data_IF_413360765593
#
_entry.id   IF_413360765593
#
_cell.length_a   1.000
_cell.length_b   1.000
_cell.length_c   1.000
_cell.angle_alpha   90.00
_cell.angle_beta   90.00
_cell.angle_gamma   90.00
#
_symmetry.space_group_name_H-M   'P 1'
#
loop_
_entity.id
_entity.type
_entity.pdbx_description
1 polymer ?
#
# COMPACT_ATOMS: atom_id res chain seq x y z
N UNK A 1 34.64 32.41 17.24
CA UNK A 1 33.28 33.10 16.72
C UNK A 1 32.67 32.38 16.34
N UNK A 2 33.13 31.57 15.02
CA UNK A 2 32.80 30.82 14.05
C UNK A 2 32.12 28.83 14.77
N UNK A 3 32.98 29.11 15.99
CA UNK A 3 32.37 27.32 16.71
C UNK A 3 30.77 27.78 17.94
N UNK A 4 31.26 29.05 17.73
CA UNK A 4 29.52 29.14 18.69
C UNK A 4 28.33 29.53 17.79
N UNK A 5 29.25 30.18 16.56
CA UNK A 5 27.44 29.83 15.94
C UNK A 5 27.07 28.67 14.94
N UNK A 6 27.93 27.62 14.61
CA UNK A 6 27.63 26.62 14.45
C UNK A 6 26.78 25.33 15.39
N UNK A 7 27.45 25.82 16.98
CA UNK A 7 26.89 25.12 18.22
C UNK A 7 25.69 26.11 17.99
N UNK A 8 24.87 26.84 18.03
CA UNK A 8 23.95 27.74 17.84
C UNK A 8 22.95 26.72 17.32
N UNK A 9 23.53 26.92 15.65
CA UNK A 9 22.88 26.19 14.87
C UNK A 9 22.40 24.62 15.40
N UNK A 10 23.23 23.89 15.56
CA UNK A 10 22.83 22.58 16.06
C UNK A 10 21.91 22.60 17.23
N UNK A 11 22.26 23.37 17.93
CA UNK A 11 21.33 23.30 19.17
C UNK A 11 19.69 23.87 18.53
N UNK A 12 19.54 24.78 18.11
CA UNK A 12 18.46 25.03 17.21
C UNK A 12 17.75 24.16 16.14
N UNK A 13 18.21 23.54 15.49
CA UNK A 13 17.92 22.30 14.83
C UNK A 13 17.12 21.29 15.69
N UNK A 14 18.36 20.75 16.04
CA UNK A 14 17.72 19.86 17.75
C UNK A 14 16.78 20.34 18.55
N UNK A 15 16.50 21.60 18.56
CA UNK A 15 15.33 22.05 19.80
C UNK A 15 13.86 21.79 18.55
N UNK A 16 14.25 22.37 17.34
CA UNK A 16 13.04 22.24 16.08
C UNK A 16 13.01 20.76 15.93
N UNK A 17 13.93 19.83 16.03
CA UNK A 17 13.38 18.32 15.83
C UNK A 17 12.42 17.87 16.91
N UNK A 18 12.92 18.02 18.52
CA UNK A 18 12.29 17.86 19.46
C UNK A 18 10.63 18.13 19.49
N UNK A 19 10.76 19.47 19.20
CA UNK A 19 9.34 20.21 18.52
C UNK A 19 8.28 19.75 17.90
N UNK A 20 8.65 18.85 16.34
CA UNK A 20 8.33 18.31 15.55
C UNK A 20 7.63 16.85 15.92
N UNK A 21 8.92 16.20 16.94
CA UNK A 21 8.09 14.97 17.46
C UNK A 21 7.44 15.11 18.39
N UNK A 22 7.16 15.70 19.54
CA UNK A 22 6.30 16.08 20.56
C UNK A 22 5.23 16.52 19.83
N UNK A 23 4.90 16.65 18.92
CA UNK A 23 3.61 17.17 18.59
C UNK A 23 3.11 16.10 16.95
N UNK A 24 3.78 15.11 17.06
CA UNK A 24 3.22 13.99 16.29
C UNK A 24 3.75 13.89 14.81
N UNK A 25 4.55 15.13 14.68
CA UNK A 25 4.90 15.03 13.09
C UNK A 25 6.20 14.91 12.35
N UNK A 26 6.60 13.52 13.19
CA UNK A 26 7.89 13.17 12.87
C UNK A 26 8.16 12.59 11.44
N UNK A 27 6.69 12.36 10.42
CA UNK A 27 6.78 12.00 8.97
C UNK A 27 7.75 12.79 8.33
N UNK A 28 7.76 14.34 9.02
CA UNK A 28 8.76 15.29 8.26
C UNK A 28 10.08 14.63 8.15
N UNK A 29 10.69 14.13 9.05
CA UNK A 29 11.95 13.54 9.14
C UNK A 29 12.06 12.09 8.60
N UNK A 30 10.87 11.49 8.57
CA UNK A 30 10.92 9.81 7.99
C UNK A 30 10.50 9.75 6.19
N UNK A 31 9.88 10.84 6.16
CA UNK A 31 9.91 10.72 4.20
C UNK A 31 11.15 10.74 3.76
N UNK A 32 12.04 11.92 3.92
CA UNK A 32 12.80 12.15 2.96
C UNK A 32 14.22 11.32 3.61
N UNK A 33 14.06 10.32 5.08
CA UNK A 33 15.42 9.48 4.89
C UNK A 33 14.39 8.37 4.15
N UNK A 34 12.92 7.55 4.43
CA UNK A 34 12.53 6.56 3.40
C UNK A 34 13.24 6.75 2.00
N UNK A 35 12.61 7.97 1.39
CA UNK A 35 13.55 8.30 -0.04
C UNK A 35 14.91 8.20 -0.09
N UNK A 36 15.24 8.50 1.02
CA UNK A 36 16.90 8.10 0.54
C UNK A 36 17.37 7.24 0.56
N UNK A 37 16.69 5.97 1.60
CA UNK A 37 17.52 5.09 2.28
C UNK A 37 15.93 3.55 2.39
N UNK A 38 15.01 3.73 2.17
CA UNK A 38 13.69 2.99 2.40
C UNK A 38 13.98 2.36 0.85
N UNK A 39 14.69 2.80 -0.09
CA UNK A 39 14.23 1.51 -1.33
C UNK A 39 15.29 0.94 -0.57
N UNK A 40 16.35 0.87 -0.23
CA UNK A 40 17.21 -0.65 0.33
C UNK A 40 16.10 -1.72 1.11
N UNK A 41 15.63 -0.93 1.89
CA UNK A 41 14.62 -1.92 3.24
C UNK A 41 13.57 -2.45 2.01
N UNK A 42 13.01 -2.06 0.62
CA UNK A 42 12.35 -2.34 -0.20
C UNK A 42 12.72 -3.79 -0.87
N UNK A 43 14.12 -3.28 -1.71
CA UNK A 43 14.79 -4.36 -2.54
C UNK A 43 14.69 -5.59 -1.93
N UNK A 44 15.13 -5.43 -0.46
CA UNK A 44 15.02 -6.84 0.70
C UNK A 44 14.08 -7.35 0.60
N UNK A 45 13.34 -6.70 0.72
CA UNK A 45 11.74 -7.80 1.10
C UNK A 45 11.34 -7.79 -0.38
N UNK A 46 11.42 -7.42 -1.69
CA UNK A 46 10.66 -7.39 -2.74
C UNK A 46 11.43 -8.55 -3.74
N UNK A 47 13.12 -8.16 -3.27
CA UNK A 47 13.82 -9.04 -4.05
C UNK A 47 14.03 -10.67 -4.05
N UNK A 48 13.72 -11.11 -3.06
CA UNK A 48 13.37 -12.57 -2.80
C UNK A 48 11.85 -12.92 -3.11
N UNK A 49 10.76 -11.93 -3.43
CA UNK A 49 9.50 -12.77 -3.75
C UNK A 49 9.56 -13.08 -5.61
N UNK A 50 10.93 -11.80 -5.96
CA UNK A 50 10.40 -11.65 -7.19
C UNK A 50 10.46 -13.51 -8.03
N UNK A 51 9.46 -13.89 -8.73
CA UNK A 51 9.68 -15.00 -9.09
C UNK A 51 10.05 -14.93 -10.95
N UNK A 52 10.92 -15.80 -11.51
CA UNK A 52 11.68 -15.57 -12.35
C UNK A 52 10.84 -16.28 -13.35
N UNK A 53 10.50 -15.06 -14.10
CA UNK A 53 9.64 -15.69 -15.76
C UNK A 53 10.91 -15.97 -17.05
N UNK A 54 11.16 -16.68 -17.26
CA UNK A 54 12.48 -17.11 -18.16
C UNK A 54 11.49 -16.46 -19.78
N UNK A 55 10.48 -16.96 -20.10
CA UNK A 55 9.79 -16.47 -21.53
C UNK A 55 9.99 -15.39 -21.49
N UNK A 56 9.57 -14.05 -20.73
CA UNK A 56 9.40 -12.98 -20.90
C UNK A 56 11.27 -12.11 -20.67
N UNK A 57 11.67 -13.11 -19.94
CA UNK A 57 13.48 -12.35 -20.26
C UNK A 57 13.92 -12.93 -21.43
N UNK A 58 13.36 -14.10 -21.64
CA UNK A 58 14.20 -14.42 -23.48
C UNK A 58 13.34 -13.60 -24.54
N UNK A 59 12.19 -13.39 -24.70
CA UNK A 59 11.24 -12.31 -25.78
C UNK A 59 11.99 -10.79 -25.13
N UNK A 60 11.93 -10.35 -24.02
CA UNK A 60 12.95 -9.07 -23.92
C UNK A 60 14.65 -9.07 -24.43
N UNK A 61 15.30 -10.19 -24.24
CA UNK A 61 16.39 -10.10 -25.27
C UNK A 61 16.49 -10.30 -26.32
N UNK A 62 15.46 -11.42 -26.78
CA UNK A 62 15.57 -11.06 -28.16
C UNK A 62 14.84 -9.92 -28.51
N UNK A 63 13.96 -8.77 -28.46
CA UNK A 63 13.67 -7.63 -28.60
C UNK A 63 15.05 -6.85 -28.96
N UNK A 64 15.94 -6.57 -27.24
CA UNK A 64 17.20 -5.66 -27.32
C UNK A 64 17.75 -6.20 -28.24
N UNK A 65 18.12 -7.17 -28.76
CA UNK A 65 19.26 -7.85 -29.68
C UNK A 65 18.79 -7.62 -31.06
N UNK A 66 17.40 -8.03 -31.29
CA UNK A 66 16.77 -7.36 -33.19
C UNK A 66 17.01 -5.52 -32.72
N UNK A 67 16.77 -5.04 -31.76
CA UNK A 67 17.10 -3.95 -31.81
C UNK A 67 18.42 -2.95 -31.66
N UNK A 68 18.91 -3.70 -31.26
CA UNK A 68 20.51 -3.51 -31.15
C UNK A 68 21.43 -3.79 -32.51
N UNK A 69 21.28 -5.17 -33.06
CA UNK A 69 21.73 -5.37 -34.23
C UNK A 69 21.14 -4.43 -35.35
N UNK A 70 19.63 -4.60 -35.69
CA UNK A 70 18.99 -3.63 -36.80
C UNK A 70 19.43 -2.25 -36.45
N UNK A 71 19.57 -1.52 -35.53
CA UNK A 71 19.85 0.12 -35.07
C UNK A 71 21.55 0.13 -35.77
N UNK A 72 22.17 -0.69 -35.15
CA UNK A 72 24.06 -1.03 -35.64
C UNK A 72 23.86 -0.71 -37.11
N UNK A 73 23.31 -1.82 -37.82
CA UNK A 73 23.47 -2.37 -39.28
C UNK A 73 22.58 -0.68 -40.05
N UNK A 74 21.81 -0.36 -39.71
CA UNK A 74 21.26 1.03 -40.10
C UNK A 74 21.84 2.33 -40.11
N UNK A 75 22.87 2.03 -38.43
CA UNK A 75 23.28 3.77 -38.45
C UNK A 75 24.43 3.37 -39.20
N UNK A 76 25.10 1.96 -39.16
CA UNK A 76 26.52 2.23 -39.88
C UNK A 76 26.08 2.15 -41.73
N UNK A 77 24.96 2.03 -42.39
CA UNK A 77 24.72 2.07 -43.52
C UNK A 77 24.30 3.77 -43.93
N UNK A 78 23.87 4.67 -42.72
CA UNK A 78 23.62 5.86 -42.90
C UNK A 78 24.35 6.52 -42.30
N UNK A 79 25.57 6.43 -41.83
CA UNK A 79 27.31 7.01 -41.63
C UNK A 79 27.82 6.81 -42.86
N UNK A 80 27.98 5.51 -43.42
CA UNK A 80 29.20 5.95 -44.45
C UNK A 80 28.00 6.36 -45.94
N UNK A 81 26.55 6.61 -45.69
CA UNK A 81 26.23 7.37 -46.58
C UNK A 81 26.21 9.35 -46.46
N UNK A 82 26.51 9.65 -45.19
CA UNK A 82 26.64 10.65 -45.02
C UNK A 82 27.94 11.61 -44.97
N UNK A 83 28.80 10.62 -44.77
CA UNK A 83 30.08 10.69 -44.67
C UNK A 83 31.43 10.11 -46.04
N UNK A 84 30.83 9.95 -47.02
CA UNK A 84 31.60 9.32 -47.88
C UNK A 84 33.06 9.28 -47.63
N UNK A 85 33.38 10.33 -47.78
CA UNK A 85 34.74 11.07 -47.39
C UNK A 85 36.07 10.58 -46.65
N UNK A 86 35.03 10.29 -44.92
CA UNK A 86 35.44 9.44 -43.91
C UNK A 86 35.59 7.96 -43.88
N UNK A 87 36.85 7.51 -43.49
CA UNK A 87 36.69 6.34 -43.93
C UNK A 87 36.86 5.86 -42.52
N UNK A 88 35.97 6.30 -41.80
CA UNK A 88 35.75 5.83 -39.91
C UNK A 88 34.63 5.27 -39.92
N UNK A 89 34.57 4.09 -39.56
CA UNK A 89 33.65 3.00 -39.81
C UNK A 89 32.29 3.50 -38.22
N UNK A 90 31.59 3.05 -38.60
CA UNK A 90 30.16 3.59 -37.46
C UNK A 90 30.75 2.68 -36.23
N UNK A 91 31.34 2.98 -35.03
CA UNK A 91 32.10 2.13 -33.51
C UNK A 91 30.76 1.24 -33.33
N UNK A 92 31.24 0.00 -32.91
CA UNK A 92 29.67 -0.83 -32.15
C UNK A 92 29.35 -0.08 -30.56
N UNK A 93 30.09 0.45 -29.65
CA UNK A 93 29.92 1.15 -28.74
C UNK A 93 28.94 2.45 -28.63
N UNK A 94 28.69 3.29 -29.84
CA UNK A 94 27.93 4.47 -30.17
C UNK A 94 26.30 3.45 -29.90
N UNK A 95 26.21 2.23 -30.61
CA UNK A 95 25.01 1.20 -31.19
C UNK A 95 24.88 0.75 -29.32
N UNK A 96 25.81 0.58 -28.76
CA UNK A 96 25.37 -0.37 -27.51
C UNK A 96 24.86 1.06 -27.08
N UNK A 97 25.60 2.49 -26.26
CA UNK A 97 25.37 3.50 -25.82
C UNK A 97 23.85 3.70 -26.39
N UNK A 98 23.95 3.76 -27.63
CA UNK A 98 22.42 4.48 -28.09
C UNK A 98 21.26 3.45 -27.66
N UNK A 99 21.53 1.72 -28.00
CA UNK A 99 20.40 1.42 -26.71
C UNK A 99 20.19 0.99 -25.10
N UNK A 100 21.61 1.14 -24.96
CA UNK A 100 21.31 1.38 -23.01
C UNK A 100 20.48 2.66 -22.80
N UNK A 101 20.87 3.49 -23.28
CA UNK A 101 19.90 4.79 -22.98
C UNK A 101 18.61 4.49 -23.61
N UNK A 102 17.95 3.94 -24.38
CA UNK A 102 16.79 3.21 -24.38
C UNK A 102 16.30 2.40 -23.96
N UNK A 103 16.53 1.95 -23.19
CA UNK A 103 16.31 0.64 -21.83
C UNK A 103 16.37 1.64 -20.81
N UNK A 104 17.13 2.48 -20.57
CA UNK A 104 17.15 3.47 -19.17
C UNK A 104 16.03 4.30 -19.48
N UNK A 105 15.47 5.01 -20.43
CA UNK A 105 14.72 6.24 -20.74
C UNK A 105 13.31 5.55 -20.38
N UNK A 106 13.37 4.09 -21.39
CA UNK A 106 12.18 2.97 -21.31
C UNK A 106 11.81 2.59 -19.82
N UNK A 107 12.70 2.75 -18.79
CA UNK A 107 12.97 2.19 -16.73
C UNK A 107 12.08 3.17 -16.51
N UNK A 108 12.64 4.70 -16.83
CA UNK A 108 12.77 6.00 -16.19
C UNK A 108 11.15 5.80 -16.78
N UNK A 109 10.82 6.21 -17.74
CA UNK A 109 9.26 6.07 -18.05
C UNK A 109 8.48 5.12 -17.27
N UNK A 110 8.55 3.78 -17.41
CA UNK A 110 7.73 2.68 -16.16
C UNK A 110 7.44 3.05 -14.87
N UNK A 111 9.13 3.41 -13.98
CA UNK A 111 8.68 3.78 -13.03
C UNK A 111 8.11 5.17 -13.07
N UNK A 112 8.42 6.40 -13.49
CA UNK A 112 7.34 7.48 -13.64
C UNK A 112 5.76 7.00 -13.67
N UNK A 113 5.35 6.52 -14.74
CA UNK A 113 4.32 6.17 -14.54
C UNK A 113 3.65 5.09 -13.68
N UNK A 114 4.47 4.14 -12.93
CA UNK A 114 4.51 3.53 -11.92
C UNK A 114 3.85 4.61 -10.32
N UNK A 115 4.69 5.67 -10.23
CA UNK A 115 4.91 6.59 -9.71
C UNK A 115 3.24 7.54 -9.66
N UNK A 116 2.78 7.78 -10.84
CA UNK A 116 1.86 8.59 -10.91
C UNK A 116 0.38 8.03 -10.69
N UNK A 117 0.16 6.84 -11.27
CA UNK A 117 -0.90 5.54 -10.93
C UNK A 117 -0.49 5.90 -9.40
N UNK A 118 0.34 5.52 -8.53
CA UNK A 118 -0.15 5.39 -6.88
C UNK A 118 0.15 6.63 -6.25
N UNK A 119 0.67 7.62 -6.62
CA UNK A 119 -0.12 8.92 -6.47
C UNK A 119 -1.38 9.39 -6.50
N UNK A 120 -2.12 8.67 -7.82
CA UNK A 120 -2.94 9.24 -8.52
C UNK A 120 -4.18 8.24 -7.11
N UNK A 121 -3.53 7.28 -7.26
CA UNK A 121 -4.25 6.41 -5.89
C UNK A 121 -4.82 7.17 -4.71
N UNK A 122 -3.12 7.90 -3.73
CA UNK A 122 -3.20 8.17 -2.73
C UNK A 122 -3.97 9.37 -2.55
N UNK A 123 -4.29 10.28 -3.79
CA UNK A 123 -4.32 11.62 -3.97
C UNK A 123 -6.42 11.37 -4.02
N UNK A 124 -6.66 10.40 -4.69
CA UNK A 124 -8.48 9.84 -4.96
C UNK A 124 -8.66 9.38 -3.68
N UNK A 125 -7.89 8.82 -2.69
CA UNK A 125 -8.52 7.88 -1.36
C UNK A 125 -8.95 8.91 -0.83
N UNK A 126 -10.38 8.31 0.12
CA UNK A 126 -10.72 9.11 1.09
C UNK A 126 -9.84 8.88 2.76
N UNK A 127 -8.67 8.60 2.55
CA UNK A 127 -8.24 8.52 3.50
C UNK A 127 -6.97 9.27 3.73
N UNK A 128 -7.18 9.66 5.22
CA UNK A 128 -5.68 10.77 5.43
C UNK A 128 -4.43 9.99 5.60
N UNK A 129 -3.90 10.82 4.33
CA UNK A 129 -2.47 10.17 4.29
C UNK A 129 -1.29 10.80 4.94
N UNK A 130 -1.59 11.28 6.55
CA UNK A 130 -1.13 11.33 7.59
C UNK A 130 -1.46 11.21 8.48
N UNK A 131 -1.71 10.53 9.53
CA UNK A 131 -2.32 10.18 11.03
C UNK A 131 -1.11 10.11 11.84
N UNK A 132 -1.69 10.77 13.34
CA UNK A 132 -0.93 11.45 14.24
C UNK A 132 -0.33 10.02 14.85
N UNK A 133 0.85 9.29 14.73
CA UNK A 133 1.30 8.51 15.29
C UNK A 133 1.67 8.53 16.83
N UNK A 134 0.44 9.34 17.83
CA UNK A 134 -0.26 9.47 19.09
C UNK A 134 -1.33 8.64 19.16
N UNK A 135 -2.03 8.24 17.99
CA UNK A 135 -3.44 8.00 18.33
C UNK A 135 -3.86 6.33 18.20
N UNK A 136 -2.50 5.86 18.31
CA UNK A 136 -2.24 4.43 18.18
C UNK A 136 -2.23 3.78 19.68
N UNK A 137 -3.00 3.95 20.65
CA UNK A 137 -3.59 3.13 22.06
C UNK A 137 -4.49 2.54 21.73
N UNK A 138 -3.90 1.26 21.49
CA UNK A 138 -4.69 -0.17 21.41
C UNK A 138 -6.09 -0.29 22.04
N UNK A 139 -6.25 0.52 23.33
CA UNK A 139 -7.22 0.41 23.82
C UNK A 139 -8.09 1.01 23.95
N UNK A 140 -8.37 2.14 22.53
CA UNK A 140 -9.65 2.98 21.91
C UNK A 140 -10.10 2.26 21.00
N UNK A 141 -9.22 1.40 20.57
CA UNK A 141 -9.55 -0.13 19.29
C UNK A 141 -10.51 -0.72 19.73
N UNK A 142 -10.15 -1.33 20.86
CA UNK A 142 -11.27 -2.45 21.22
C UNK A 142 -12.68 -1.63 21.87
N UNK A 143 -12.88 -0.24 22.51
CA UNK A 143 -14.24 0.03 22.76
C UNK A 143 -15.15 0.21 21.26
N UNK A 144 -14.14 0.56 19.91
CA UNK A 144 -14.73 1.07 19.04
C UNK A 144 -15.12 -0.39 18.27
N UNK A 145 -14.31 -1.27 17.99
CA UNK A 145 -15.24 -3.12 17.82
C UNK A 145 -16.16 -3.04 18.15
N UNK A 146 -16.22 -3.02 20.02
CA UNK A 146 -17.30 -3.67 20.71
C UNK A 146 -18.56 -2.65 20.43
N UNK A 147 -18.55 -1.68 20.38
CA UNK A 147 -19.85 -0.45 19.91
C UNK A 147 -20.24 -0.21 18.68
N UNK A 148 -19.45 -0.70 17.89
CA UNK A 148 -19.44 -1.00 16.10
C UNK A 148 -20.36 -2.12 16.21
N UNK A 149 -19.76 -3.53 16.55
CA UNK A 149 -20.41 -4.88 16.71
C UNK A 149 -22.18 -4.54 17.45
N UNK A 150 -22.43 -3.65 18.10
CA UNK A 150 -23.71 -3.78 18.99
C UNK A 150 -24.41 -2.73 18.07
N UNK A 151 -23.93 -1.85 16.75
CA UNK A 151 -24.75 -1.35 16.09
C UNK A 151 -25.11 -2.00 15.30
N UNK A 152 -23.85 -3.10 14.31
CA UNK A 152 -24.30 -3.75 13.44
C UNK A 152 -25.21 -4.63 13.40
N UNK A 153 -25.51 -5.40 14.93
CA UNK A 153 -26.40 -6.47 15.34
C UNK A 153 -27.70 -5.61 15.30
N UNK A 154 -27.89 -4.23 15.91
CA UNK A 154 -29.12 -3.29 16.11
C UNK A 154 -29.37 -3.13 15.04
N UNK A 155 -28.46 -2.95 13.86
CA UNK A 155 -29.44 -2.79 12.33
C UNK A 155 -30.04 -3.99 11.64
N UNK A 156 -29.39 -5.28 12.04
CA UNK A 156 -29.70 -6.68 11.46
C UNK A 156 -31.08 -6.68 12.80
N UNK A 157 -31.06 -6.28 13.50
CA UNK A 157 -32.45 -6.57 14.54
C UNK A 157 -33.62 -6.05 13.76
N UNK A 158 -33.14 -4.62 13.31
CA UNK A 158 -34.32 -3.47 12.49
C UNK A 158 -34.76 -3.78 11.25
N UNK A 159 -34.13 -5.19 10.70
CA UNK A 159 -34.33 -5.63 9.70
C UNK A 159 -33.50 -5.28 8.58
N UNK A 160 -32.62 -4.32 8.36
CA UNK A 160 -31.53 -4.12 7.39
C UNK A 160 -31.08 -5.64 6.98
N UNK A 161 -30.84 -6.13 5.97
CA UNK A 161 -30.62 -7.61 5.46
C UNK A 161 -29.00 -7.57 5.44
N UNK A 162 -28.64 -8.25 5.72
CA UNK A 162 -26.90 -8.33 6.62
C UNK A 162 -25.57 -8.16 5.64
N UNK A 163 -25.85 -8.08 4.16
CA UNK A 163 -25.31 -7.93 3.48
C UNK A 163 -25.34 -6.27 2.86
N UNK A 164 -26.25 -5.67 3.40
CA UNK A 164 -26.28 -3.65 3.82
C UNK A 164 -26.13 -3.43 4.79
N UNK A 165 -26.03 -4.25 6.16
CA UNK A 165 -25.42 -3.43 6.92
C UNK A 165 -23.91 -2.62 6.75
N UNK A 166 -23.09 -3.27 6.24
CA UNK A 166 -21.49 -2.58 5.71
C UNK A 166 -22.00 -0.95 5.22
N UNK A 167 -23.00 -1.12 4.34
CA UNK A 167 -23.59 0.23 3.56
C UNK A 167 -24.16 0.98 4.27
N UNK A 168 -24.89 0.33 5.29
CA UNK A 168 -25.74 1.41 6.41
C UNK A 168 -24.78 1.92 7.63
N UNK A 169 -24.07 1.47 8.33
CA UNK A 169 -23.02 1.88 8.65
C UNK A 169 -22.09 3.21 8.04
N UNK A 170 -21.66 3.12 6.98
CA UNK A 170 -21.42 3.62 6.12
C UNK A 170 -22.11 5.09 6.40
N UNK A 171 -23.30 5.01 5.73
CA UNK A 171 -24.32 5.68 5.94
C UNK A 171 -24.87 6.61 7.28
N UNK A 172 -24.35 6.16 8.12
CA UNK A 172 -24.81 6.36 9.50
C UNK A 172 -24.27 8.13 9.60
N UNK A 173 -24.42 8.40 10.96
CA UNK A 173 -23.84 9.46 11.48
C UNK A 173 -22.34 9.39 11.41
N UNK A 174 -21.66 10.57 11.98
CA UNK A 174 -20.10 10.46 11.68
C UNK A 174 -19.17 9.81 12.55
N UNK A 175 -19.72 9.49 13.14
CA UNK A 175 -18.90 8.63 14.60
C UNK A 175 -19.27 7.27 14.16
N UNK A 176 -20.30 6.90 13.65
CA UNK A 176 -20.76 5.28 13.42
C UNK A 176 -19.78 5.15 11.97
N UNK A 177 -19.88 6.16 11.10
CA UNK A 177 -19.28 6.08 9.63
C UNK A 177 -17.49 6.13 9.72
N UNK A 178 -17.07 7.22 10.73
CA UNK A 178 -15.88 7.07 11.35
C UNK A 178 -15.28 5.69 11.45
N UNK A 179 -15.92 5.03 12.20
CA UNK A 179 -15.46 3.52 13.06
C UNK A 179 -15.81 2.68 11.98
N UNK A 180 -17.07 2.28 11.46
CA UNK A 180 -16.82 1.80 10.09
C UNK A 180 -16.20 2.42 9.07
N UNK A 181 -15.34 3.42 8.47
CA UNK A 181 -14.77 3.13 8.02
C UNK A 181 -12.78 2.45 8.11
N UNK A 182 -12.81 2.86 9.12
CA UNK A 182 -11.83 1.78 10.18
C UNK A 182 -11.54 0.50 10.40
N UNK A 183 -12.70 -0.47 10.64
CA UNK A 183 -13.42 -1.23 10.91
C UNK A 183 -14.01 -2.32 9.73
N UNK A 184 -13.50 -3.55 9.41
CA UNK A 184 -14.00 -4.67 8.94
C UNK A 184 -15.66 -4.94 9.63
N UNK A 185 -16.54 -5.11 9.66
CA UNK A 185 -18.19 -5.40 9.55
C UNK A 185 -18.54 -6.51 8.74
N UNK A 186 -18.15 -7.90 9.03
CA UNK A 186 -18.15 -9.29 8.34
C UNK A 186 -19.53 -9.86 9.49
N UNK A 187 -20.63 -10.34 7.96
CA UNK A 187 -22.02 -10.88 8.56
C UNK A 187 -21.01 -12.36 8.38
N UNK A 188 -21.56 -12.98 10.13
CA UNK A 188 -21.20 -14.69 10.30
C UNK A 188 -22.60 -15.01 10.73
N UNK A 189 -22.40 -16.52 11.02
CA UNK A 189 -23.73 -17.13 11.38
C UNK A 189 -22.91 -18.40 12.31
N UNK A 190 -23.75 -18.37 13.31
CA UNK A 190 -23.22 -19.93 14.11
C UNK A 190 -23.69 -21.17 13.91
N UNK A 191 -23.14 -22.07 14.57
CA UNK A 191 -24.09 -23.31 13.74
C UNK A 191 -25.34 -23.73 13.62
N UNK A 192 -26.01 -22.77 14.61
CA UNK A 192 -27.32 -23.05 15.16
C UNK A 192 -28.35 -22.14 13.53
N UNK A 193 -27.62 -20.90 12.78
CA UNK A 193 -28.04 -20.08 12.24
C UNK A 193 -28.29 -18.91 12.66
N UNK A 194 -28.10 -18.61 14.35
CA UNK A 194 -28.19 -17.47 14.29
C UNK A 194 -27.46 -16.47 14.38
N UNK A 195 -27.88 -14.83 13.43
CA UNK A 195 -26.95 -13.91 12.82
C UNK A 195 -25.81 -13.32 14.00
N UNK A 196 -24.76 -12.94 13.76
CA UNK A 196 -23.51 -12.33 14.39
C UNK A 196 -22.88 -11.68 13.66
N UNK A 197 -21.89 -11.11 13.77
CA UNK A 197 -20.84 -9.94 12.76
C UNK A 197 -19.59 -10.24 13.17
N UNK A 198 -18.35 -10.17 12.64
CA UNK A 198 -17.31 -10.15 13.28
C UNK A 198 -16.60 -9.08 12.49
N UNK A 199 -16.29 -8.04 13.77
CA UNK A 199 -15.77 -6.55 13.85
C UNK A 199 -14.57 -6.39 14.31
N UNK A 200 -13.40 -6.14 12.99
CA UNK A 200 -12.20 -6.04 13.11
C UNK A 200 -11.30 -4.99 12.47
N UNK A 201 -10.38 -4.69 12.65
CA UNK A 201 -9.73 -3.35 12.46
C UNK A 201 -9.38 -3.49 10.71
N UNK A 202 -9.40 -2.74 9.93
CA UNK A 202 -8.96 -2.74 8.51
C UNK A 202 -7.71 -2.61 7.95
N UNK A 203 -6.97 -2.19 8.82
CA UNK A 203 -4.92 -1.80 8.91
C UNK A 203 -4.45 -3.56 10.04
N UNK A 204 -3.94 -4.00 9.08
CA UNK A 204 -3.03 -5.62 9.35
C UNK A 204 -2.48 -5.34 10.44
N UNK A 205 -1.47 -4.01 10.84
CA UNK A 205 -1.05 -3.93 12.64
C UNK A 205 -1.66 -3.73 13.37
N UNK A 206 -2.65 -2.67 12.91
CA UNK A 206 -3.76 -2.94 14.33
C UNK A 206 -4.54 -3.96 14.45
N UNK A 207 -4.68 -4.29 13.11
CA UNK A 207 -5.62 -6.45 13.73
C UNK A 207 -4.82 -6.73 14.47
N UNK A 208 -3.60 -7.34 14.16
CA UNK A 208 -2.46 -8.02 14.38
C UNK A 208 -2.37 -7.51 16.18
N UNK A 209 -2.27 -6.19 16.70
CA UNK A 209 -2.01 -5.70 17.75
C UNK A 209 -3.63 -5.99 18.93
N UNK A 210 -4.84 -5.02 17.95
CA UNK A 210 -5.52 -5.38 18.87
C UNK A 210 -7.08 -6.99 18.35
N UNK A 211 -6.37 -7.30 17.80
CA UNK A 211 -7.62 -8.55 17.21
C UNK A 211 -8.61 -8.17 16.92
N UNK A 212 -10.17 -8.81 17.16
CA UNK A 212 -11.19 -8.21 16.56
C UNK A 212 -12.34 -8.90 17.83
N UNK A 213 -13.86 -8.25 17.86
CA UNK A 213 -14.88 -8.77 18.62
C UNK A 213 -15.63 -9.38 17.48
N UNK A 214 -16.41 -10.83 18.16
CA UNK A 214 -17.18 -10.99 17.37
C UNK A 214 -18.53 -11.06 18.83
N UNK A 215 -19.62 -10.49 17.94
CA UNK A 215 -21.38 -10.49 18.33
C UNK A 215 -22.04 -11.34 17.52
N UNK A 216 -23.26 -11.98 18.28
CA UNK A 216 -23.89 -12.54 18.12
C UNK A 216 -24.34 -13.91 17.63
N UNK A 217 -24.94 -14.48 17.44
CA UNK A 217 -24.86 -15.78 17.20
C UNK A 217 -24.87 -16.65 18.23
N UNK A 218 -25.55 -16.40 19.65
CA UNK A 218 -25.96 -16.64 20.66
C UNK A 218 -24.91 -16.97 21.58
N UNK A 219 -23.96 -16.05 21.18
CA UNK A 219 -22.61 -15.60 21.83
C UNK A 219 -22.55 -14.60 22.31
N UNK A 220 -22.13 -14.12 23.87
CA UNK A 220 -22.07 -12.96 24.70
C UNK A 220 -21.11 -12.24 23.79
N UNK A 221 -20.45 -10.89 23.77
CA UNK A 221 -19.38 -10.49 22.69
C UNK A 221 -18.15 -10.67 23.56
N UNK A 222 -17.60 -11.70 22.46
CA UNK A 222 -16.24 -12.23 22.60
C UNK A 222 -15.16 -11.21 21.79
N UNK A 223 -13.57 -11.32 22.19
CA UNK A 223 -12.73 -11.03 21.70
C UNK A 223 -11.70 -11.59 21.06
N UNK A 224 -11.62 -11.68 19.76
CA UNK A 224 -10.31 -13.23 19.12
C UNK A 224 -9.21 -12.51 18.98
N UNK A 225 -8.08 -13.43 18.65
CA UNK A 225 -6.93 -12.89 18.64
C UNK A 225 -7.06 -12.96 16.85
N UNK A 226 -5.42 -12.00 16.48
CA UNK A 226 -5.92 -11.57 14.93
C UNK A 226 -5.53 -13.29 13.57
N UNK A 227 -4.66 -14.39 14.71
CA UNK A 227 -4.09 -15.40 14.62
C UNK A 227 -5.73 -16.40 14.09
N UNK A 228 -6.57 -16.17 15.06
CA UNK A 228 -8.39 -16.87 14.91
C UNK A 228 -9.25 -16.42 13.61
N UNK A 229 -8.58 -15.37 13.45
CA UNK A 229 -9.27 -14.95 12.28
C UNK A 229 -9.69 -15.39 10.68
N UNK A 230 -8.41 -16.26 10.00
CA UNK A 230 -8.69 -17.21 9.34
C UNK A 230 -9.72 -18.25 9.47
N UNK A 231 -10.03 -18.60 10.71
CA UNK A 231 -10.73 -20.21 10.97
C UNK A 231 -12.01 -19.17 11.26
N UNK A 232 -12.26 -18.03 11.73
CA UNK A 232 -13.60 -17.51 12.01
C UNK A 232 -14.38 -17.31 10.46
N UNK A 233 -13.29 -16.92 9.55
CA UNK A 233 -13.43 -16.35 8.34
C UNK A 233 -13.88 -17.59 7.46
N UNK A 234 -13.48 -18.69 7.91
CA UNK A 234 -13.29 -20.42 7.11
C UNK A 234 -14.50 -21.05 7.41
N UNK A 235 -15.30 -20.35 8.64
CA UNK A 235 -16.70 -21.08 9.35
C UNK A 235 -18.02 -20.82 8.16
N UNK A 236 -18.91 -21.20 8.30
CA UNK A 236 -20.43 -21.14 7.53
C UNK A 236 -20.31 -19.89 7.05
N UNK A 237 -19.99 -19.77 6.12
CA UNK A 237 -20.65 -18.02 5.63
C UNK A 237 -22.05 -18.20 5.49
N UNK A 238 -22.95 -16.97 5.59
CA UNK A 238 -23.64 -16.93 4.84
C UNK A 238 -23.48 -16.64 3.15
N UNK A 239 -24.39 -17.73 3.17
CA UNK A 239 -24.18 -17.67 1.57
C UNK A 239 -25.20 -16.57 0.78
N UNK A 240 -24.19 -15.52 0.28
CA UNK A 240 -25.11 -14.33 0.31
C UNK A 240 -26.08 -14.38 -0.62
N UNK A 241 -27.78 -14.23 0.42
CA UNK A 241 -29.07 -14.39 0.02
C UNK A 241 -28.85 -14.17 -1.48
N UNK A 242 -28.59 -15.02 -2.25
CA UNK A 242 -28.87 -14.69 -3.94
C UNK A 242 -30.32 -14.62 -4.13
N UNK A 243 -30.64 -13.24 -3.34
CA UNK A 243 -32.18 -13.03 -3.39
C UNK A 243 -32.53 -12.70 -4.79
N UNK A 244 -33.08 -13.14 -5.50
CA UNK A 244 -33.71 -12.82 -7.11
C UNK A 244 -33.89 -11.97 -7.24
#
# INVERSE_FOLDING_TARGET
MKVMNVLGWVLGVLFLMVLFTCSGQVWLFQVPWYLVVGWVSFLLKVVPEVTWRWGAIAETVAVVAVLGVGSHLFLRRLWRQLRPEDAREWPVRWSVSLVALLVLLFSATMATVGIGHHVGWLASGRAPLTVSSWHFLATHMEWDNEGLCQTALTLSKSGVPDARIGQALLAGDEVTRTKAERLHVVPWRAAGGEAGFLVFPRDPLSRERAGGVHCGGGVKMESFRAAELPKLLSGPRVAADTAP
#
